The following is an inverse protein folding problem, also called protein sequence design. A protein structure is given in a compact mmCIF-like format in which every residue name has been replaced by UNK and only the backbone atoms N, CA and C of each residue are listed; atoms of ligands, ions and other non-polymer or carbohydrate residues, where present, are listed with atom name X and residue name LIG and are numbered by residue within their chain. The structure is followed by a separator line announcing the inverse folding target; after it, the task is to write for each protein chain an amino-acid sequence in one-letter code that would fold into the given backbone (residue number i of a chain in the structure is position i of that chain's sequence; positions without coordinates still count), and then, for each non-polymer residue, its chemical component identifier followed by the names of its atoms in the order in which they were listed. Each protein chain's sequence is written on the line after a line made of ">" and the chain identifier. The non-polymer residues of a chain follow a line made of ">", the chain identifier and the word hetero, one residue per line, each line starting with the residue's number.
data_IF_448638469745
#
_entry.id   IF_448638469745
#
_cell.length_a   1.000
_cell.length_b   1.000
_cell.length_c   1.000
_cell.angle_alpha   90.00
_cell.angle_beta   90.00
_cell.angle_gamma   90.00
#
_symmetry.space_group_name_H-M   'P 1'
#
loop_
_entity.id
_entity.type
_entity.pdbx_description
1 polymer ?
#
# COMPACT_ATOMS: atom_id res chain seq x y z
N UNK A 1 34.58 -23.57 5.06
CA UNK A 1 33.54 -22.84 4.24
C UNK A 1 33.94 -21.76 3.88
N UNK A 2 33.45 -22.37 1.85
CA UNK A 2 34.27 -20.75 1.29
C UNK A 2 33.09 -19.56 1.45
N UNK A 3 33.48 -18.24 1.50
CA UNK A 3 32.28 -17.12 1.61
C UNK A 3 31.59 -17.33 0.29
N UNK A 4 30.18 -17.00 -0.02
CA UNK A 4 29.84 -16.71 -1.21
C UNK A 4 30.51 -16.41 -2.43
N UNK A 5 30.46 -16.73 -3.47
CA UNK A 5 31.08 -16.30 -4.94
C UNK A 5 30.53 -14.54 -4.80
N UNK A 6 31.72 -13.99 -5.43
CA UNK A 6 31.10 -12.59 -6.09
C UNK A 6 29.79 -12.87 -7.30
N UNK A 7 29.65 -13.88 -7.48
CA UNK A 7 29.16 -14.59 -9.07
C UNK A 7 27.13 -14.62 -8.00
N UNK A 8 27.83 -15.54 -6.74
CA UNK A 8 26.14 -15.67 -6.44
C UNK A 8 25.58 -14.35 -5.60
N UNK A 9 26.63 -13.28 -5.39
CA UNK A 9 25.82 -12.34 -4.61
C UNK A 9 25.62 -11.40 -5.76
N UNK A 10 26.40 -11.51 -6.91
CA UNK A 10 25.57 -10.18 -8.09
C UNK A 10 24.26 -11.11 -8.77
N UNK A 11 24.25 -12.46 -8.94
CA UNK A 11 23.25 -12.96 -9.02
C UNK A 11 22.03 -12.22 -8.21
N UNK A 12 21.93 -12.58 -7.07
CA UNK A 12 21.25 -11.56 -6.35
C UNK A 12 20.58 -10.24 -6.53
N UNK A 13 21.63 -9.66 -6.43
CA UNK A 13 21.67 -8.17 -7.13
C UNK A 13 20.87 -7.86 -8.28
N UNK A 14 21.07 -9.11 -9.29
CA UNK A 14 20.14 -8.70 -10.40
C UNK A 14 19.00 -9.09 -10.25
N UNK A 15 18.59 -10.54 -9.52
CA UNK A 15 17.35 -10.74 -9.83
C UNK A 15 16.76 -9.51 -8.55
N UNK A 16 17.07 -9.20 -7.53
CA UNK A 16 16.18 -7.83 -6.71
C UNK A 16 15.80 -6.50 -7.75
N UNK A 17 17.09 -6.46 -8.46
CA UNK A 17 16.57 -5.14 -9.40
C UNK A 17 15.48 -5.87 -10.99
N UNK A 18 15.65 -6.66 -11.08
CA UNK A 18 14.98 -7.38 -12.31
C UNK A 18 13.50 -7.32 -11.81
N UNK A 19 13.43 -7.57 -10.55
CA UNK A 19 11.72 -7.80 -10.10
C UNK A 19 11.39 -6.22 -9.68
N UNK A 20 12.07 -4.92 -9.70
CA UNK A 20 11.57 -3.68 -9.70
C UNK A 20 11.51 -2.98 -11.23
N UNK A 21 12.30 -3.82 -11.85
CA UNK A 21 12.68 -3.32 -13.37
C UNK A 21 11.44 -3.71 -13.77
N UNK A 22 10.60 -5.10 -13.32
CA UNK A 22 9.54 -5.64 -13.74
C UNK A 22 7.83 -5.04 -13.13
N UNK A 23 8.42 -4.42 -12.07
CA UNK A 23 7.50 -3.30 -11.51
C UNK A 23 7.30 -2.65 -12.14
N UNK A 24 7.96 -1.69 -12.68
CA UNK A 24 8.40 -0.59 -13.15
C UNK A 24 7.70 -0.33 -14.61
N UNK A 25 7.88 -1.84 -15.46
CA UNK A 25 7.52 -1.64 -16.67
C UNK A 25 5.70 -2.30 -16.31
N UNK A 26 5.37 -2.74 -15.75
CA UNK A 26 3.76 -3.01 -15.31
C UNK A 26 3.07 -2.17 -14.27
N UNK A 27 3.59 -1.23 -14.26
CA UNK A 27 3.16 -0.44 -13.01
C UNK A 27 1.85 0.23 -13.16
N UNK A 28 1.35 0.52 -14.72
CA UNK A 28 -0.09 0.55 -15.51
C UNK A 28 -1.17 -0.56 -14.28
N UNK A 29 -0.46 -1.91 -14.81
CA UNK A 29 -1.48 -3.21 -14.46
C UNK A 29 -1.71 -3.04 -13.06
N UNK A 30 -0.46 -2.98 -12.09
CA UNK A 30 -0.26 -2.86 -10.52
C UNK A 30 -0.84 -1.89 -10.20
N UNK A 31 -1.58 -0.85 -10.93
CA UNK A 31 -2.14 -0.10 -10.03
C UNK A 31 -3.79 0.00 -10.62
N UNK A 32 -4.45 -0.97 -11.70
CA UNK A 32 -5.45 -0.78 -11.87
C UNK A 32 -5.58 0.14 -12.87
N UNK A 33 -4.81 0.98 -13.31
CA UNK A 33 -5.18 1.87 -13.94
C UNK A 33 -6.33 1.87 -15.87
N UNK A 34 -7.08 2.07 -15.42
CA UNK A 34 -8.18 1.79 -16.69
C UNK A 34 -7.82 2.55 -18.12
N UNK A 35 -7.83 2.07 -19.30
CA UNK A 35 -7.00 3.04 -20.45
C UNK A 35 -7.78 4.26 -20.93
N UNK A 36 -8.87 4.39 -20.41
CA UNK A 36 -9.22 5.92 -20.67
C UNK A 36 -8.67 6.69 -20.18
N UNK A 37 -8.15 6.62 -18.70
CA UNK A 37 -7.59 7.33 -17.88
C UNK A 37 -6.13 7.57 -18.13
N UNK A 38 -5.48 6.70 -19.38
CA UNK A 38 -4.27 7.36 -19.69
C UNK A 38 -4.40 8.22 -20.66
N UNK A 39 -5.39 8.59 -21.39
CA UNK A 39 -5.95 9.73 -22.11
C UNK A 39 -5.94 11.33 -21.40
N UNK A 40 -5.54 11.95 -22.71
CA UNK A 40 -5.27 13.40 -22.75
C UNK A 40 -5.90 13.96 -24.22
N UNK A 41 -6.49 15.23 -23.77
CA UNK A 41 -7.08 15.75 -24.98
C UNK A 41 -5.83 16.81 -25.28
N UNK A 42 -5.76 17.03 -26.56
CA UNK A 42 -4.99 18.01 -27.20
C UNK A 42 -5.75 18.78 -28.39
N UNK A 43 -5.74 20.14 -28.64
CA UNK A 43 -6.03 20.79 -29.72
C UNK A 43 -5.13 21.50 -30.72
N UNK A 44 -5.14 21.05 -31.57
CA UNK A 44 -3.84 20.90 -32.24
C UNK A 44 -4.20 22.17 -32.94
N UNK A 45 -3.14 22.76 -33.34
CA UNK A 45 -2.98 24.65 -33.92
C UNK A 45 -4.11 25.39 -33.34
N UNK A 46 -4.17 25.22 -31.88
CA UNK A 46 -5.43 26.26 -31.64
C UNK A 46 -4.72 27.56 -31.21
N UNK A 47 -3.59 27.93 -31.21
CA UNK A 47 -3.10 29.34 -31.00
C UNK A 47 -2.44 29.98 -32.00
N UNK A 48 -2.82 30.88 -32.74
CA UNK A 48 -2.15 31.26 -33.87
C UNK A 48 -0.68 32.66 -33.10
N UNK A 49 -1.22 33.31 -32.19
CA UNK A 49 -0.29 34.11 -31.48
C UNK A 49 0.61 33.98 -30.78
N UNK A 50 1.80 34.37 -31.31
CA UNK A 50 3.07 33.98 -30.62
C UNK A 50 3.23 34.38 -29.14
N UNK A 51 2.58 35.88 -29.02
CA UNK A 51 2.39 36.07 -27.51
C UNK A 51 1.51 35.00 -26.59
N UNK A 52 0.67 34.15 -26.95
CA UNK A 52 0.06 33.25 -26.55
C UNK A 52 0.63 31.95 -26.13
N UNK A 53 1.53 31.04 -26.90
CA UNK A 53 2.18 30.47 -26.92
C UNK A 53 3.18 29.88 -25.11
N UNK A 54 3.47 28.95 -25.28
CA UNK A 54 4.31 28.11 -24.21
C UNK A 54 3.25 29.11 -22.60
N UNK A 55 2.35 29.31 -22.50
CA UNK A 55 1.12 29.86 -21.50
C UNK A 55 0.55 28.86 -20.74
N UNK A 56 0.25 28.88 -19.33
CA UNK A 56 -1.01 28.48 -18.81
C UNK A 56 -2.17 29.00 -19.08
N UNK A 57 -3.35 28.35 -19.21
CA UNK A 57 -4.49 28.46 -19.03
C UNK A 57 -5.44 27.83 -18.27
N UNK A 58 -6.70 28.50 -18.20
CA UNK A 58 -8.00 27.43 -17.03
C UNK A 58 -8.79 28.22 -18.08
N UNK A 59 -9.51 26.92 -17.31
CA UNK A 59 -11.59 26.78 -17.88
C UNK A 59 -12.10 26.11 -16.54
N UNK A 60 -12.87 26.73 -16.13
CA UNK A 60 -13.98 26.11 -14.72
C UNK A 60 -13.17 25.62 -13.79
N UNK A 61 -11.99 26.15 -13.78
CA UNK A 61 -11.22 25.34 -12.81
C UNK A 61 -10.37 23.41 -13.40
N UNK A 62 -10.46 23.40 -14.75
CA UNK A 62 -9.76 22.77 -15.73
C UNK A 62 -8.28 23.67 -15.94
N UNK A 63 -7.27 23.03 -15.91
CA UNK A 63 -5.86 23.71 -16.57
C UNK A 63 -5.45 23.22 -17.87
N UNK A 64 -4.69 24.01 -18.39
CA UNK A 64 -4.44 23.88 -19.59
C UNK A 64 -2.89 24.45 -19.82
N UNK A 65 -2.04 23.93 -20.63
CA UNK A 65 -1.16 24.20 -21.15
C UNK A 65 -1.00 24.60 -22.82
N UNK A 66 -0.05 25.43 -23.05
CA UNK A 66 0.24 25.90 -24.77
C UNK A 66 1.43 25.73 -25.10
N UNK A 67 1.80 24.54 -26.03
CA UNK A 67 3.22 24.75 -26.09
C UNK A 67 3.69 26.01 -27.14
N UNK A 68 4.92 25.68 -27.46
CA UNK A 68 5.59 26.60 -28.45
C UNK A 68 4.93 26.75 -30.11
N UNK A 69 4.09 25.64 -29.75
CA UNK A 69 3.54 24.80 -31.83
C UNK A 69 2.17 25.26 -31.43
N UNK A 70 1.70 26.23 -30.62
CA UNK A 70 -0.01 26.28 -30.94
C UNK A 70 -1.03 25.45 -30.02
N UNK A 71 -0.16 24.21 -29.99
CA UNK A 71 -0.79 23.29 -29.64
C UNK A 71 -1.17 23.14 -28.38
N UNK A 72 -2.52 22.85 -27.43
CA UNK A 72 -3.59 23.67 -26.33
C UNK A 72 -3.44 21.74 -25.84
N UNK A 73 -3.20 21.82 -24.13
CA UNK A 73 -3.03 20.37 -23.27
C UNK A 73 -3.85 20.32 -22.43
N UNK A 74 -4.67 19.78 -22.41
CA UNK A 74 -5.47 19.34 -21.20
C UNK A 74 -4.56 18.96 -20.04
N UNK A 75 -3.97 19.44 -18.52
CA UNK A 75 -3.56 19.19 -17.62
C UNK A 75 -3.94 18.52 -16.59
N UNK A 76 -5.30 18.56 -16.63
CA UNK A 76 -6.35 18.23 -15.79
C UNK A 76 -6.09 16.94 -15.94
N UNK A 77 -7.10 15.89 -15.24
CA UNK A 77 -7.44 14.47 -15.70
C UNK A 77 -9.07 14.13 -16.07
N UNK A 78 -8.77 13.85 -17.46
CA UNK A 78 -9.80 13.61 -18.31
C UNK A 78 -11.14 12.75 -17.30
N UNK A 79 -11.28 12.64 -16.37
CA UNK A 79 -12.26 12.52 -15.45
C UNK A 79 -13.08 13.76 -14.71
N UNK A 80 -11.82 14.62 -14.43
CA UNK A 80 -12.40 15.89 -13.26
C UNK A 80 -13.26 16.73 -14.80
N UNK A 81 -12.55 16.64 -16.18
CA UNK A 81 -12.83 17.31 -17.49
C UNK A 81 -14.34 16.52 -18.22
N UNK A 82 -14.62 15.27 -17.76
CA UNK A 82 -16.03 15.27 -18.18
C UNK A 82 -17.00 15.92 -17.52
N UNK A 83 -17.39 16.03 -16.07
CA UNK A 83 -18.78 17.10 -16.00
C UNK A 83 -18.70 18.08 -16.41
N UNK A 84 -17.31 18.82 -16.54
CA UNK A 84 -16.78 20.39 -16.44
C UNK A 84 -17.62 20.88 -18.36
N UNK A 85 -16.80 20.01 -19.04
CA UNK A 85 -16.98 19.88 -20.56
C UNK A 85 -18.74 19.23 -21.15
N UNK A 86 -18.71 18.36 -20.85
CA UNK A 86 -19.83 17.47 -21.71
C UNK A 86 -21.25 17.79 -20.71
N UNK A 87 -20.71 18.17 -19.28
CA UNK A 87 -22.26 17.65 -18.16
C UNK A 87 -22.53 16.35 -17.97
N UNK A 88 -22.21 15.48 -18.83
CA UNK A 88 -22.56 13.89 -18.89
C UNK A 88 -21.68 13.22 -17.61
N UNK A 89 -22.26 11.78 -17.40
CA UNK A 89 -21.55 10.85 -16.49
C UNK A 89 -20.33 10.06 -17.05
N UNK A 90 -19.98 10.13 -15.97
CA UNK A 90 -18.29 9.34 -16.31
C UNK A 90 -18.65 8.06 -17.14
N UNK A 91 -19.25 7.15 -16.65
CA UNK A 91 -19.50 6.04 -16.93
C UNK A 91 -19.91 5.70 -18.35
N UNK A 92 -20.50 6.86 -18.71
CA UNK A 92 -20.92 6.93 -19.90
C UNK A 92 -20.04 6.91 -21.42
N UNK A 93 -18.86 8.00 -20.51
CA UNK A 93 -17.65 8.32 -21.45
C UNK A 93 -16.89 7.15 -21.20
N UNK A 94 -16.66 6.07 -20.63
CA UNK A 94 -15.53 5.59 -20.86
C UNK A 94 -15.04 4.61 -21.99
N UNK A 95 -16.17 4.49 -22.55
CA UNK A 95 -16.42 3.12 -23.89
C UNK A 95 -16.49 4.60 -25.03
N UNK A 96 -16.74 6.15 -25.18
CA UNK A 96 -16.16 6.65 -26.46
C UNK A 96 -14.84 7.23 -26.32
N UNK A 97 -14.29 7.39 -25.01
CA UNK A 97 -13.04 7.51 -24.94
C UNK A 97 -11.73 6.36 -25.52
N UNK A 98 -12.14 5.53 -25.16
CA UNK A 98 -11.27 4.20 -25.51
C UNK A 98 -11.54 3.72 -27.17
N UNK A 99 -12.76 4.15 -27.77
CA UNK A 99 -12.93 3.98 -29.10
C UNK A 99 -11.95 5.04 -29.90
N UNK A 100 -11.51 6.36 -28.85
CA UNK A 100 -11.41 7.71 -29.79
C UNK A 100 -12.16 8.89 -30.20
N UNK A 101 -13.60 9.04 -29.28
CA UNK A 101 -14.65 9.66 -30.21
C UNK A 101 -14.23 10.96 -29.44
N UNK A 102 -14.33 12.28 -30.28
CA UNK A 102 -14.22 13.47 -29.61
C UNK A 102 -15.60 14.43 -29.60
N UNK A 103 -16.68 13.59 -30.18
CA UNK A 103 -18.30 14.32 -30.41
C UNK A 103 -18.63 15.15 -28.83
N UNK A 104 -18.44 14.66 -27.93
CA UNK A 104 -18.67 14.69 -26.61
C UNK A 104 -17.95 16.20 -26.33
N UNK A 105 -16.76 16.92 -26.84
CA UNK A 105 -16.45 17.72 -26.63
C UNK A 105 -17.36 19.35 -26.62
N UNK A 106 -18.05 20.01 -25.56
CA UNK A 106 -17.97 20.92 -26.02
C UNK A 106 -17.26 22.27 -26.42
N UNK A 107 -18.08 23.84 -27.28
CA UNK A 107 -16.37 24.87 -27.51
C UNK A 107 -16.54 25.39 -26.03
N UNK A 108 -15.06 25.39 -25.98
CA UNK A 108 -14.36 25.85 -24.73
C UNK A 108 -13.78 27.44 -24.86
N UNK A 109 -14.50 28.30 -24.08
CA UNK A 109 -13.01 29.96 -24.36
C UNK A 109 -12.54 29.61 -23.24
N UNK A 110 -10.97 29.79 -23.66
CA UNK A 110 -10.03 29.85 -22.32
C UNK A 110 -10.11 31.33 -21.53
N UNK A 111 -9.35 31.23 -20.28
CA UNK A 111 -8.71 31.91 -19.78
C UNK A 111 -7.06 31.83 -19.40
N UNK A 112 -6.96 33.16 -18.81
CA UNK A 112 -5.05 33.62 -18.68
C UNK A 112 -5.26 32.76 -17.23
N UNK A 113 -4.93 31.72 -16.98
CA UNK A 113 -4.15 30.78 -15.35
C UNK A 113 -4.48 31.92 -14.23
N UNK A 114 -3.48 33.33 -14.32
CA UNK A 114 -3.30 34.05 -13.61
C UNK A 114 -4.13 35.25 -13.11
N UNK A 115 -4.45 35.87 -14.29
CA UNK A 115 -5.56 36.82 -14.19
C UNK A 115 -7.24 36.83 -13.95
N UNK A 116 -7.12 35.33 -14.80
CA UNK A 116 -8.88 34.58 -14.89
C UNK A 116 -9.32 35.77 -15.99
N UNK A 117 -8.60 36.25 -16.97
CA UNK A 117 -9.32 37.14 -17.70
C UNK A 117 -9.64 36.04 -19.35
N UNK A 118 -10.37 36.77 -20.12
CA UNK A 118 -10.72 35.66 -20.97
C UNK A 118 -9.91 35.94 -22.20
N UNK A 119 -9.05 35.63 -22.95
CA UNK A 119 -8.32 35.54 -23.91
C UNK A 119 -8.46 35.42 -25.59
N UNK A 120 -9.63 35.30 -25.53
CA UNK A 120 -10.38 34.64 -26.81
C UNK A 120 -9.96 33.53 -27.47
N UNK A 121 -9.18 32.73 -26.85
CA UNK A 121 -8.80 31.31 -27.70
C UNK A 121 -9.90 30.45 -27.09
N UNK A 122 -10.84 29.80 -28.30
CA UNK A 122 -11.34 28.81 -28.05
C UNK A 122 -11.14 27.77 -28.63
N UNK A 123 -11.42 26.54 -27.94
CA UNK A 123 -11.38 25.32 -28.17
C UNK A 123 -12.36 24.88 -28.75
N UNK A 124 -12.39 24.23 -29.44
CA UNK A 124 -13.92 23.23 -30.45
C UNK A 124 -13.02 21.50 -30.68
N UNK A 125 -14.33 20.92 -31.01
CA UNK A 125 -14.13 19.20 -31.67
C UNK A 125 -13.77 19.39 -32.34
N UNK A 126 -13.30 19.97 -33.77
CA UNK A 126 -12.75 19.53 -34.59
C UNK A 126 -11.49 19.43 -34.69
N UNK A 127 -10.42 20.58 -34.06
CA UNK A 127 -9.04 20.23 -33.80
C UNK A 127 -8.38 19.52 -32.61
N UNK A 128 -9.21 18.26 -32.14
CA UNK A 128 -8.94 17.93 -30.29
C UNK A 128 -8.45 16.24 -31.02
N UNK A 129 -7.69 15.66 -30.75
CA UNK A 129 -7.19 14.25 -30.56
C UNK A 129 -6.96 13.83 -29.37
N UNK A 130 -7.10 12.41 -28.88
CA UNK A 130 -6.59 11.85 -27.76
C UNK A 130 -4.95 11.55 -28.05
N UNK A 131 -4.24 11.90 -26.78
CA UNK A 131 -2.80 11.46 -26.60
C UNK A 131 -2.51 10.95 -25.39
N UNK A 132 -1.94 9.38 -25.54
CA UNK A 132 -1.61 8.78 -24.79
C UNK A 132 -0.84 9.47 -23.70
N UNK A 133 -0.78 9.31 -22.73
CA UNK A 133 0.37 9.60 -21.29
C UNK A 133 0.15 8.60 -20.21
N UNK A 134 1.57 8.08 -19.28
CA UNK A 134 1.06 7.63 -17.97
C UNK A 134 0.62 8.56 -17.02
N UNK A 135 -0.04 8.27 -16.03
CA UNK A 135 -0.65 9.43 -15.06
C UNK A 135 0.07 8.68 -13.55
N UNK A 136 1.48 8.44 -13.55
CA UNK A 136 2.26 8.11 -13.09
C UNK A 136 3.83 8.68 -13.55
N UNK A 137 4.85 8.41 -12.37
CA UNK A 137 6.08 9.58 -12.57
C UNK A 137 6.73 8.67 -11.58
N UNK A 138 8.41 8.35 -11.92
CA UNK A 138 9.40 7.48 -11.74
C UNK A 138 10.45 8.41 -11.08
N UNK A 139 10.71 8.48 -9.58
CA UNK A 139 11.27 9.77 -8.77
C UNK A 139 12.91 9.10 -9.73
N UNK A 140 13.00 7.91 -9.00
CA UNK A 140 14.49 7.02 -9.02
C UNK A 140 14.19 6.09 -10.12
N UNK A 141 15.27 5.46 -11.03
CA UNK A 141 14.82 4.16 -11.43
C UNK A 141 14.82 2.87 -10.71
N UNK A 142 14.62 1.86 -10.82
CA UNK A 142 14.62 0.84 -10.10
C UNK A 142 16.17 0.52 -10.03
N UNK A 143 16.86 0.21 -8.06
CA UNK A 143 17.90 -0.29 -8.09
C UNK A 143 17.54 -1.40 -7.12
N UNK A 144 18.43 -2.79 -6.83
CA UNK A 144 18.04 -3.62 -6.52
C UNK A 144 17.73 -3.83 -5.13
N UNK A 145 17.72 -2.46 -4.41
CA UNK A 145 17.20 -2.02 -3.07
C UNK A 145 16.53 -1.58 -3.47
N UNK A 146 15.68 -0.35 -3.98
CA UNK A 146 14.78 0.57 -3.76
C UNK A 146 14.17 1.02 -5.27
N UNK A 147 13.19 1.03 -5.46
CA UNK A 147 12.21 2.48 -6.29
C UNK A 147 11.49 3.16 -5.83
N UNK A 148 11.43 4.30 -6.19
CA UNK A 148 10.45 5.38 -5.75
C UNK A 148 9.84 6.03 -7.16
N UNK A 149 8.23 5.98 -6.69
CA UNK A 149 7.80 6.53 -8.15
C UNK A 149 6.36 7.32 -7.24
N UNK A 150 5.52 8.08 -7.86
CA UNK A 150 4.12 8.99 -7.91
C UNK A 150 3.14 8.42 -8.81
N UNK A 151 2.30 8.39 -7.88
CA UNK A 151 0.55 7.83 -8.51
C UNK A 151 -0.04 8.48 -8.03
N UNK A 152 -1.39 8.10 -8.49
CA UNK A 152 -2.72 8.71 -7.96
C UNK A 152 -2.85 8.13 -6.71
N UNK A 153 -3.40 9.09 -5.54
CA UNK A 153 -3.54 8.11 -4.25
C UNK A 153 -4.33 6.96 -4.43
N UNK A 154 -5.59 7.12 -5.28
CA UNK A 154 -6.87 5.91 -4.84
C UNK A 154 -6.56 4.91 -5.65
N UNK A 155 -5.19 4.68 -6.01
CA UNK A 155 -4.92 3.50 -7.32
C UNK A 155 -3.53 2.43 -5.69
N UNK A 156 -3.33 3.43 -4.96
CA UNK A 156 -2.33 2.58 -3.35
C UNK A 156 -2.83 1.44 -2.95
N UNK A 157 -4.06 1.10 -2.68
CA UNK A 157 -4.48 -0.22 -2.03
C UNK A 157 -4.05 -1.12 -3.23
N UNK A 158 -4.62 -1.11 -4.45
CA UNK A 158 -4.38 -2.07 -5.47
C UNK A 158 -2.48 -2.17 -5.65
N UNK A 159 -2.21 -1.19 -5.96
CA UNK A 159 -0.60 -1.08 -6.07
C UNK A 159 -0.06 -1.65 -4.83
N UNK A 160 -0.61 -2.07 -3.45
CA UNK A 160 0.18 -2.97 -2.62
C UNK A 160 0.32 -4.22 -2.56
N UNK A 161 -1.23 -4.40 -2.86
CA UNK A 161 -1.89 -5.58 -3.12
C UNK A 161 -0.90 -6.69 -4.27
N UNK A 162 -0.83 -5.97 -5.73
CA UNK A 162 -0.37 -6.23 -6.97
C UNK A 162 1.12 -6.49 -6.70
N UNK A 163 1.44 -6.12 -5.87
CA UNK A 163 3.27 -5.69 -5.30
C UNK A 163 3.70 -7.25 -4.21
N UNK A 164 2.46 -7.25 -3.62
CA UNK A 164 2.72 -8.40 -2.57
C UNK A 164 2.61 -9.68 -3.33
N UNK A 165 1.72 -9.51 -4.12
CA UNK A 165 1.44 -11.22 -4.85
C UNK A 165 2.81 -11.11 -6.07
N UNK A 166 3.49 -9.83 -6.78
CA UNK A 166 4.48 -10.42 -7.27
C UNK A 166 5.76 -10.24 -6.47
N UNK A 167 5.61 -10.00 -5.25
CA UNK A 167 6.67 -10.58 -4.68
C UNK A 167 7.00 -12.07 -4.39
N UNK A 168 5.54 -12.22 -3.66
CA UNK A 168 5.64 -14.05 -3.36
C UNK A 168 5.37 -14.69 -4.11
N UNK A 169 5.37 -14.34 -5.26
CA UNK A 169 5.63 -15.09 -6.79
C UNK A 169 6.71 -14.97 -7.10
N UNK A 170 7.69 -14.11 -7.22
CA UNK A 170 9.49 -14.37 -7.49
C UNK A 170 9.76 -14.56 -6.25
N UNK A 171 9.75 -14.62 -5.08
CA UNK A 171 10.62 -14.71 -4.12
C UNK A 171 10.17 -15.84 -3.07
N UNK A 172 9.14 -16.98 -3.55
CA UNK A 172 8.20 -17.36 -2.80
C UNK A 172 9.46 -18.83 -1.87
N UNK A 173 10.36 -19.00 -2.22
CA UNK A 173 11.01 -19.68 -1.69
C UNK A 173 11.99 -18.58 -0.27
N UNK A 174 12.30 -17.87 -0.68
CA UNK A 174 13.17 -16.76 0.63
C UNK A 174 12.06 -15.89 1.41
N UNK A 175 10.37 -16.43 2.10
CA UNK A 175 9.92 -16.21 2.81
C UNK A 175 10.69 -15.78 4.51
N UNK A 176 10.29 -14.50 4.78
CA UNK A 176 10.71 -14.23 5.52
C UNK A 176 12.20 -13.90 6.12
N UNK A 177 13.16 -14.26 4.39
CA UNK A 177 14.61 -13.68 4.86
C UNK A 177 14.77 -12.57 4.24
N UNK A 178 14.29 -12.22 2.73
CA UNK A 178 13.99 -10.95 1.99
C UNK A 178 13.33 -10.30 2.21
N UNK A 179 13.63 -9.16 3.18
CA UNK A 179 12.05 -8.18 3.29
C UNK A 179 12.03 -6.97 2.50
N UNK A 180 10.61 -7.02 1.93
CA UNK A 180 9.81 -6.05 1.49
C UNK A 180 9.57 -4.99 1.86
N UNK A 181 10.40 -3.90 1.84
CA UNK A 181 9.44 -2.85 2.73
C UNK A 181 8.92 -2.03 1.55
N UNK A 182 7.54 -1.17 1.54
CA UNK A 182 6.33 0.10 0.97
C UNK A 182 6.53 0.80 2.09
N UNK A 183 7.03 2.53 1.61
CA UNK A 183 6.51 3.08 2.38
C UNK A 183 5.37 4.08 1.48
N UNK A 184 4.75 4.97 1.95
CA UNK A 184 3.62 5.63 1.11
C UNK A 184 3.47 6.79 1.66
N UNK A 185 3.86 8.07 0.92
CA UNK A 185 3.82 9.33 1.48
C UNK A 185 2.85 10.14 0.67
N UNK A 186 2.01 10.47 1.25
CA UNK A 186 0.76 11.04 0.98
C UNK A 186 0.92 12.54 0.99
N UNK A 187 0.34 13.29 -0.45
CA UNK A 187 0.42 14.90 0.20
C UNK A 187 -0.47 15.38 -1.28
N UNK A 188 -0.90 16.66 -0.69
CA UNK A 188 -2.10 17.61 -1.71
C UNK A 188 -0.61 18.17 -2.48
N UNK A 189 -1.30 17.85 -3.54
CA UNK A 189 -0.09 18.07 -5.14
C UNK A 189 0.14 20.14 -4.71
N UNK A 190 -0.76 20.22 -4.39
CA UNK A 190 -0.69 22.31 -3.90
C UNK A 190 0.98 21.85 -3.14
N UNK A 191 1.18 21.12 -2.20
CA UNK A 191 2.63 21.36 -1.77
C UNK A 191 3.43 21.18 -2.26
N UNK A 192 4.92 21.95 -1.85
CA UNK A 192 6.03 21.85 -2.48
C UNK A 192 6.65 20.36 -2.65
N UNK A 193 7.08 19.80 -3.48
CA UNK A 193 7.43 18.46 -3.75
C UNK A 193 8.83 17.75 -3.10
N UNK A 194 9.63 18.74 -2.77
CA UNK A 194 11.16 18.88 -1.95
C UNK A 194 10.23 18.00 -0.69
N UNK A 195 9.04 18.43 -0.14
CA UNK A 195 8.41 18.07 1.54
C UNK A 195 8.43 16.08 1.52
N UNK A 196 7.74 15.83 0.21
CA UNK A 196 7.13 14.64 0.05
C UNK A 196 8.63 13.74 -0.65
N UNK A 197 9.42 14.75 -1.26
CA UNK A 197 10.88 13.77 -1.87
C UNK A 197 11.54 13.76 0.12
N UNK A 198 11.92 14.65 0.46
CA UNK A 198 12.48 14.66 2.22
C UNK A 198 11.85 13.57 2.89
N UNK A 199 10.31 13.49 2.68
CA UNK A 199 9.42 12.36 3.63
C UNK A 199 9.66 10.91 3.16
N UNK A 200 9.61 10.52 2.21
CA UNK A 200 10.37 9.76 1.25
C UNK A 200 11.60 9.06 1.54
N UNK A 201 12.28 9.58 1.43
CA UNK A 201 13.59 9.30 1.85
C UNK A 201 13.78 9.05 2.97
N UNK A 202 13.43 9.11 4.55
CA UNK A 202 13.13 8.71 5.70
C UNK A 202 11.85 7.94 5.63
N UNK A 203 11.01 7.51 5.18
CA UNK A 203 10.32 6.22 5.04
C UNK A 203 10.70 5.34 4.60
N UNK A 204 12.11 5.65 3.64
CA UNK A 204 12.76 4.35 3.27
C UNK A 204 13.11 3.38 4.30
N UNK A 205 13.37 3.60 5.37
CA UNK A 205 13.78 3.36 6.59
C UNK A 205 15.17 2.61 6.05
N UNK A 206 15.98 3.49 6.28
CA UNK A 206 17.42 2.65 5.69
C UNK A 206 17.88 2.30 7.21
N UNK A 207 17.84 0.36 7.17
CA UNK A 207 18.27 -0.21 7.83
C UNK A 207 20.21 -0.59 8.24
N UNK A 208 20.71 -0.16 9.12
CA UNK A 208 22.14 -0.28 9.35
C UNK A 208 22.31 -1.38 10.29
N UNK A 209 21.69 -1.68 10.80
CA UNK A 209 21.34 -3.27 11.74
C UNK A 209 20.15 -3.71 11.69
N UNK A 210 20.35 -5.14 10.86
CA UNK A 210 19.48 -6.18 11.08
C UNK A 210 19.09 -6.79 11.76
N UNK A 211 19.21 -6.63 13.20
CA UNK A 211 18.80 -7.41 14.45
C UNK A 211 17.73 -6.69 14.54
N UNK A 212 17.65 -5.19 14.44
CA UNK A 212 16.47 -4.38 14.92
C UNK A 212 15.20 -4.63 14.09
N UNK A 213 15.58 -5.38 13.29
CA UNK A 213 14.29 -5.70 12.26
C UNK A 213 13.97 -7.25 12.29
N UNK A 214 14.48 -8.19 13.60
CA UNK A 214 13.85 -9.48 13.44
C UNK A 214 13.03 -9.83 14.44
N UNK A 215 12.55 -10.46 13.84
CA UNK A 215 11.27 -10.91 14.93
C UNK A 215 11.52 -12.83 15.54
N UNK A 216 11.18 -12.79 16.55
CA UNK A 216 10.86 -14.28 16.54
C UNK A 216 9.50 -14.86 16.29
N UNK A 217 9.59 -16.38 15.25
CA UNK A 217 8.03 -16.29 14.97
C UNK A 217 8.03 -17.92 15.09
N UNK A 218 7.09 -18.86 15.04
CA UNK A 218 6.92 -20.22 14.91
C UNK A 218 7.08 -20.34 13.78
N UNK A 219 8.06 -21.49 13.08
CA UNK A 219 8.00 -22.54 11.90
C UNK A 219 7.06 -23.37 11.10
N UNK A 220 5.97 -23.22 12.12
CA UNK A 220 4.74 -23.36 11.22
C UNK A 220 3.73 -22.23 10.84
N UNK A 221 4.05 -20.87 11.14
CA UNK A 221 3.38 -19.75 10.55
C UNK A 221 3.97 -20.00 8.79
N UNK A 222 5.26 -19.90 9.13
CA UNK A 222 6.33 -19.53 7.62
C UNK A 222 5.81 -20.92 6.75
N UNK A 223 5.76 -22.19 7.18
CA UNK A 223 5.37 -23.47 6.41
C UNK A 223 3.94 -23.01 5.72
N UNK A 224 3.10 -22.70 6.65
CA UNK A 224 1.64 -22.18 5.82
C UNK A 224 1.57 -21.22 4.84
N UNK A 225 2.43 -19.93 5.31
CA UNK A 225 2.47 -19.19 4.50
C UNK A 225 3.37 -19.48 2.93
N UNK A 226 4.27 -20.69 3.34
CA UNK A 226 4.64 -21.11 1.99
C UNK A 226 4.28 -21.96 0.96
N UNK A 227 2.88 -22.83 1.67
CA UNK A 227 2.20 -23.75 1.62
C UNK A 227 0.94 -23.13 0.54
N UNK A 228 0.56 -21.75 1.12
CA UNK A 228 -0.33 -20.77 0.14
C UNK A 228 0.09 -20.17 -0.64
N UNK A 229 1.24 -20.07 -0.66
CA UNK A 229 1.96 -19.31 -1.92
C UNK A 229 2.38 -20.73 -3.42
N UNK A 230 2.47 -21.41 -2.80
CA UNK A 230 2.83 -22.96 -3.75
C UNK A 230 1.47 -23.46 -4.28
N UNK A 231 0.24 -23.66 -3.45
CA UNK A 231 -0.30 -23.95 -4.07
C UNK A 231 -1.29 -22.86 -4.96
N UNK A 232 -1.65 -21.60 -4.74
CA UNK A 232 -1.60 -20.48 -5.85
C UNK A 232 -1.11 -20.58 -7.31
N UNK A 233 0.23 -21.24 -7.33
CA UNK A 233 0.58 -21.30 -8.59
C UNK A 233 -0.05 -22.59 -9.11
N UNK A 234 0.11 -23.80 -8.14
CA UNK A 234 -0.44 -25.11 -9.00
C UNK A 234 -1.59 -25.13 -9.85
N UNK A 235 -2.87 -23.93 -9.14
CA UNK A 235 -3.42 -23.74 -9.93
C UNK A 235 -3.93 -22.70 -10.62
N UNK A 236 -2.69 -21.84 -10.96
CA UNK A 236 -2.74 -21.00 -11.93
C UNK A 236 -2.09 -21.65 -13.38
N UNK A 237 -2.28 -22.55 -14.15
CA UNK A 237 -2.52 -22.89 -15.74
C UNK A 237 -1.04 -23.09 -15.88
N UNK A 238 0.14 -23.14 -15.09
CA UNK A 238 1.68 -23.02 -15.15
C UNK A 238 2.11 -24.25 -14.24
N UNK A 239 1.55 -25.82 -14.80
CA UNK A 239 2.65 -26.92 -14.33
C UNK A 239 3.85 -26.48 -13.27
N UNK A 240 3.99 -26.95 -12.72
CA UNK A 240 5.58 -26.85 -11.27
C UNK A 240 6.46 -26.92 -13.10
N UNK A 241 7.22 -26.39 -13.30
CA UNK A 241 8.40 -26.22 -14.16
C UNK A 241 9.15 -27.35 -13.90
N UNK A 242 9.38 -28.30 -14.78
CA UNK A 242 10.01 -29.40 -14.84
C UNK A 242 11.49 -29.33 -13.67
N UNK A 243 11.95 -28.27 -13.60
CA UNK A 243 13.02 -28.17 -12.52
C UNK A 243 12.72 -28.19 -11.03
N UNK A 244 11.31 -27.55 -10.59
CA UNK A 244 10.75 -27.61 -9.50
C UNK A 244 10.72 -29.19 -8.89
N UNK A 245 10.68 -30.36 -9.62
CA UNK A 245 9.86 -31.18 -9.38
C UNK A 245 11.62 -31.89 -9.52
N UNK A 246 12.48 -31.45 -10.20
CA UNK A 246 13.82 -32.24 -10.37
C UNK A 246 14.99 -31.74 -9.33
N UNK A 247 14.54 -30.52 -9.19
CA UNK A 247 15.65 -29.65 -8.02
C UNK A 247 15.52 -29.51 -6.24
N UNK A 248 13.96 -29.32 -6.67
CA UNK A 248 13.00 -29.82 -5.16
C UNK A 248 13.84 -28.19 -4.22
N UNK A 249 13.74 -26.96 -4.90
CA UNK A 249 14.16 -25.98 -4.30
C UNK A 249 13.89 -25.10 -3.05
N UNK A 250 12.61 -25.98 -2.81
CA UNK A 250 12.28 -25.56 -0.73
C UNK A 250 12.92 -26.28 -0.03
N UNK A 251 13.68 -27.39 -0.54
CA UNK A 251 14.55 -27.90 0.70
C UNK A 251 15.64 -26.79 0.48
N UNK A 252 16.08 -26.51 -0.29
CA UNK A 252 17.70 -25.22 -0.14
C UNK A 252 17.00 -24.13 0.25
N UNK A 253 16.14 -23.91 0.52
CA UNK A 253 15.39 -22.87 1.21
C UNK A 253 15.17 -23.14 2.24
N UNK A 254 15.39 -24.12 3.12
CA UNK A 254 14.66 -24.16 4.37
C UNK A 254 14.83 -23.67 5.46
N UNK A 255 16.44 -23.34 5.19
CA UNK A 255 17.10 -22.64 6.30
C UNK A 255 16.80 -21.23 7.08
N UNK A 256 16.17 -21.39 8.35
CA UNK A 256 16.06 -20.65 9.33
C UNK A 256 17.12 -19.76 10.26
N UNK A 257 17.74 -19.04 10.99
CA UNK A 257 18.52 -18.41 12.19
C UNK A 257 17.47 -19.27 13.38
N UNK A 258 18.13 -20.02 14.14
CA UNK A 258 17.35 -20.28 15.31
C UNK A 258 18.08 -19.89 16.83
N UNK A 259 17.20 -19.51 18.00
CA UNK A 259 17.91 -19.54 18.99
C UNK A 259 17.73 -20.75 19.96
N UNK A 260 16.99 -22.06 19.41
CA UNK A 260 16.76 -23.31 20.23
C UNK A 260 17.77 -23.94 19.98
N UNK A 261 17.99 -24.65 21.11
CA UNK A 261 18.67 -26.16 21.14
C UNK A 261 18.53 -27.01 19.85
N UNK A 262 17.13 -26.68 19.20
CA UNK A 262 16.97 -27.69 18.01
C UNK A 262 18.20 -27.61 16.75
N UNK A 263 18.09 -26.70 16.77
CA UNK A 263 19.45 -26.27 15.46
C UNK A 263 20.32 -27.14 14.72
N UNK A 264 19.90 -27.67 13.52
CA UNK A 264 20.72 -28.46 12.51
C UNK A 264 22.18 -28.25 12.71
N UNK A 265 21.98 -27.05 12.55
CA UNK A 265 23.86 -26.21 11.53
C UNK A 265 24.16 -25.05 12.19
N UNK A 266 25.48 -24.83 11.99
CA UNK A 266 25.63 -23.49 12.54
C UNK A 266 26.41 -22.88 11.23
N UNK A 267 25.85 -21.64 11.32
CA UNK A 267 26.69 -20.47 10.39
C UNK A 267 26.25 -19.07 10.83
N UNK A 268 27.31 -18.17 10.02
CA UNK A 268 28.09 -17.35 10.44
C UNK A 268 27.01 -16.21 9.76
N UNK A 269 26.28 -15.57 10.49
CA UNK A 269 24.74 -14.44 9.04
C UNK A 269 25.58 -13.25 9.12
N UNK A 270 26.67 -12.74 9.91
CA UNK A 270 27.40 -11.47 9.73
C UNK A 270 28.44 -12.38 9.75
N UNK A 271 29.61 -11.17 9.76
CA UNK A 271 31.28 -12.04 10.00
C UNK A 271 31.52 -11.60 11.26
N UNK A 272 31.00 -10.47 12.06
CA UNK A 272 31.06 -10.00 13.17
C UNK A 272 30.51 -10.33 14.21
N UNK A 273 29.69 -11.66 14.01
CA UNK A 273 27.84 -11.90 14.93
C UNK A 273 29.01 -13.63 15.37
N UNK A 274 28.69 -14.03 16.66
CA UNK A 274 29.10 -15.37 16.87
C UNK A 274 27.84 -16.18 15.92
N UNK A 275 28.54 -17.57 15.55
CA UNK A 275 27.46 -18.63 15.06
C UNK A 275 26.20 -18.58 14.84
N UNK A 276 25.48 -18.25 14.63
CA UNK A 276 23.88 -18.32 14.30
C UNK A 276 23.31 -19.99 14.44
N UNK A 277 22.43 -20.95 15.25
CA UNK A 277 22.56 -21.97 14.94
C UNK A 277 21.10 -22.15 14.06
N UNK A 278 21.08 -23.21 12.97
CA UNK A 278 20.12 -22.78 12.03
C UNK A 278 18.99 -24.21 12.26
N UNK A 279 17.83 -24.04 12.22
CA UNK A 279 16.42 -24.54 12.06
C UNK A 279 16.16 -25.22 10.60
N UNK A 280 15.81 -26.51 10.15
CA UNK A 280 15.72 -26.52 8.83
C UNK A 280 13.86 -27.02 9.08
N UNK A 281 13.21 -25.38 8.57
CA UNK A 281 11.81 -25.74 8.29
C UNK A 281 11.34 -26.70 7.66
N UNK A 282 10.70 -27.87 7.30
CA UNK A 282 10.02 -28.75 7.12
C UNK A 282 8.75 -28.12 6.17
N UNK A 283 8.53 -27.47 4.90
CA UNK A 283 7.46 -27.24 4.68
C UNK A 283 6.37 -28.29 4.01
N UNK A 284 6.80 -29.95 3.98
CA UNK A 284 6.15 -30.85 3.87
C UNK A 284 5.36 -31.33 4.77
N UNK A 285 5.89 -31.27 6.17
CA UNK A 285 5.23 -31.58 6.97
C UNK A 285 4.34 -30.43 7.99
N UNK A 286 3.29 -30.56 8.99
CA UNK A 286 2.34 -29.68 9.21
C UNK A 286 2.40 -29.66 11.21
N UNK A 287 3.90 -29.78 11.78
CA UNK A 287 3.89 -29.89 12.92
C UNK A 287 5.11 -29.58 13.81
N UNK A 288 5.51 -28.59 13.66
CA UNK A 288 6.49 -28.02 14.35
C UNK A 288 6.85 -26.35 14.66
N UNK A 289 6.92 -26.45 16.37
CA UNK A 289 6.74 -25.56 16.67
C UNK A 289 8.19 -24.54 17.35
N UNK A 290 9.34 -25.28 16.56
CA UNK A 290 10.54 -24.65 17.14
C UNK A 290 10.59 -23.04 16.62
N UNK A 291 11.42 -22.08 17.49
CA UNK A 291 11.20 -21.21 16.92
C UNK A 291 12.19 -20.33 16.30
N UNK A 292 12.10 -19.46 15.63
CA UNK A 292 12.77 -19.38 13.94
C UNK A 292 12.64 -17.50 14.24
N UNK A 293 13.81 -17.56 13.30
CA UNK A 293 14.17 -15.64 13.17
C UNK A 293 13.60 -15.38 12.14
N UNK A 294 13.18 -14.38 11.61
CA UNK A 294 12.56 -14.13 9.94
C UNK A 294 12.91 -12.26 10.10
N UNK A 295 12.53 -12.14 9.37
CA UNK A 295 12.51 -10.27 8.28
C UNK A 295 11.33 -10.00 7.71
N UNK A 296 10.52 -9.76 8.51
CA UNK A 296 9.00 -9.76 7.90
C UNK A 296 8.83 -8.28 6.60
N UNK A 297 8.13 -8.75 5.95
CA UNK A 297 8.08 -7.83 4.88
C UNK A 297 6.75 -6.51 5.90
N UNK A 298 7.11 -5.43 5.41
CA UNK A 298 6.64 -4.33 5.92
C UNK A 298 6.26 -3.12 5.06
N UNK A 299 4.61 -2.16 5.88
CA UNK A 299 4.11 -1.28 4.95
C UNK A 299 4.43 -0.47 6.21
N UNK A 300 4.56 0.70 6.29
CA UNK A 300 4.67 2.34 6.36
C UNK A 300 3.65 3.49 5.77
N UNK A 301 2.97 4.35 6.17
CA UNK A 301 2.19 5.23 5.33
C UNK A 301 2.82 6.95 6.11
N UNK A 302 2.71 8.04 4.96
CA UNK A 302 2.54 8.66 6.36
C UNK A 302 1.92 10.21 5.00
N UNK A 303 0.70 10.48 6.34
CA UNK A 303 -0.37 11.83 5.38
C UNK A 303 0.47 13.20 5.77
N UNK A 304 0.85 14.03 4.76
CA UNK A 304 1.79 15.15 4.66
C UNK A 304 0.87 16.42 4.71
N UNK A 305 0.05 16.86 5.89
CA UNK A 305 -0.97 18.07 5.92
C UNK A 305 -0.50 18.89 6.32
N UNK A 306 1.09 18.59 7.02
CA UNK A 306 2.06 19.99 7.57
C UNK A 306 3.46 19.40 7.19
N UNK A 307 4.40 21.10 6.87
CA UNK A 307 5.53 20.74 6.75
C UNK A 307 6.36 19.70 7.96
N UNK A 308 5.74 20.11 9.00
CA UNK A 308 6.54 19.44 10.37
C UNK A 308 6.45 18.37 10.45
N UNK A 309 5.18 17.57 9.57
CA UNK A 309 5.18 16.12 9.80
C UNK A 309 5.94 15.49 9.33
N UNK A 310 7.16 16.04 8.23
CA UNK A 310 8.12 15.14 7.78
C UNK A 310 9.42 15.01 8.77
N UNK A 311 9.40 14.83 9.93
CA UNK A 311 9.96 15.35 11.43
C UNK A 311 9.30 13.76 12.22
N UNK A 312 8.07 13.52 11.96
CA UNK A 312 7.54 12.39 12.94
C UNK A 312 8.07 11.44 11.99
N UNK A 313 8.50 11.49 10.78
CA UNK A 313 9.10 9.86 10.20
C UNK A 313 10.70 9.78 10.90
N UNK A 314 10.18 8.86 11.70
CA UNK A 314 12.01 8.76 12.29
C UNK A 314 11.63 6.88 13.06
N UNK A 315 12.78 6.52 12.97
CA UNK A 315 13.02 5.53 13.29
C UNK A 315 13.87 4.62 14.20
N UNK A 316 13.63 4.30 15.60
CA UNK A 316 14.39 3.63 16.76
C UNK A 316 14.34 2.24 16.46
N UNK A 317 15.55 0.93 16.51
CA UNK A 317 15.36 -0.10 16.25
C UNK A 317 13.91 -0.52 15.33
N UNK A 318 14.28 -0.09 14.21
CA UNK A 318 13.22 -0.66 13.14
C UNK A 318 11.52 -0.04 12.94
N UNK A 319 11.37 0.60 13.80
CA UNK A 319 9.94 1.07 14.55
C UNK A 319 9.98 2.54 14.49
N UNK A 320 8.50 3.11 14.37
CA UNK A 320 8.25 4.52 15.03
C UNK A 320 8.25 4.49 16.31
N UNK A 321 9.03 5.84 16.31
CA UNK A 321 9.25 6.35 18.38
C UNK A 321 7.99 6.98 18.69
N UNK A 322 6.98 7.45 18.04
CA UNK A 322 6.24 8.62 18.55
C UNK A 322 5.00 7.82 19.28
N UNK A 323 4.45 8.09 19.62
CA UNK A 323 3.33 7.17 20.88
C UNK A 323 2.20 6.58 19.96
N UNK A 324 1.50 7.70 19.16
CA UNK A 324 0.59 7.18 18.34
C UNK A 324 0.62 6.83 17.21
N UNK A 325 1.73 6.65 16.63
CA UNK A 325 2.75 5.89 15.73
C UNK A 325 3.42 4.29 15.66
N UNK A 326 3.41 4.53 17.31
CA UNK A 326 4.29 2.66 17.72
C UNK A 326 4.50 1.51 17.06
N UNK A 327 2.64 1.22 16.72
CA UNK A 327 2.70 0.03 15.68
C UNK A 327 3.47 0.35 14.47
N UNK A 328 3.39 1.01 13.92
CA UNK A 328 4.13 1.24 12.40
C UNK A 328 5.67 1.21 12.34
N UNK A 329 6.47 0.26 11.22
CA UNK A 329 5.24 -0.31 10.26
C UNK A 329 4.64 -1.08 10.28
N UNK A 330 3.74 -1.98 9.86
CA UNK A 330 3.23 -2.64 10.07
C UNK A 330 3.68 -3.78 9.13
N UNK A 331 3.44 -5.18 9.37
CA UNK A 331 3.08 -6.66 8.52
C UNK A 331 2.49 -6.78 7.58
N UNK A 332 3.16 -7.14 7.13
CA UNK A 332 1.69 -7.65 5.66
C UNK A 332 1.11 -8.85 6.10
N UNK A 333 0.80 -9.21 7.62
CA UNK A 333 -0.35 -9.53 8.44
C UNK A 333 -1.18 -9.25 8.76
N UNK A 334 -0.28 -8.00 9.56
CA UNK A 334 -1.15 -6.95 10.24
C UNK A 334 -1.38 -6.36 8.99
N UNK A 335 -1.53 -6.14 7.93
CA UNK A 335 -2.08 -4.89 7.16
C UNK A 335 -2.90 -5.51 6.74
N UNK A 336 -3.49 -7.22 6.35
CA UNK A 336 -4.61 -7.78 6.20
C UNK A 336 -5.61 -6.88 7.14
N UNK A 337 -5.38 -6.37 8.36
CA UNK A 337 -6.79 -5.92 8.93
C UNK A 337 -6.88 -4.75 8.37
N UNK A 338 -6.21 -3.56 7.40
CA UNK A 338 -6.70 -2.53 6.54
C UNK A 338 -7.35 -3.04 5.89
N UNK A 339 -7.40 -4.15 5.05
CA UNK A 339 -8.19 -4.34 3.96
C UNK A 339 -9.56 -4.63 4.68
N UNK A 340 -9.39 -5.24 5.72
CA UNK A 340 -10.96 -6.06 6.87
C UNK A 340 -11.56 -5.07 6.91
N UNK A 341 -10.79 -3.55 7.92
CA UNK A 341 -11.25 -2.55 7.53
C UNK A 341 -12.13 -1.70 6.74
N UNK A 342 -11.13 -2.06 5.43
CA UNK A 342 -12.23 -1.17 4.53
C UNK A 342 -13.47 -1.45 4.18
N UNK A 343 -13.68 -3.72 3.88
CA UNK A 343 -14.48 -4.00 3.74
C UNK A 343 -15.57 -4.10 4.50
N UNK A 344 -15.48 -3.82 6.25
CA UNK A 344 -16.44 -3.21 7.17
C UNK A 344 -16.89 -2.28 6.78
N UNK A 345 -16.16 -1.39 6.77
CA UNK A 345 -16.76 -0.04 6.67
C UNK A 345 -16.83 1.01 4.83
N UNK A 346 -17.63 0.14 4.43
CA UNK A 346 -17.55 0.30 3.19
C UNK A 346 -18.37 1.48 2.98
N UNK A 347 -17.85 2.31 1.90
CA UNK A 347 -18.47 3.98 1.47
C UNK A 347 -19.89 3.65 1.02
N UNK A 348 -20.52 2.53 0.85
CA UNK A 348 -22.09 2.28 0.33
C UNK A 348 -22.87 2.44 1.48
N UNK A 349 -22.25 2.18 2.57
CA UNK A 349 -22.89 2.28 4.23
C UNK A 349 -22.53 3.29 4.93
N UNK A 350 -23.78 4.36 4.76
CA UNK A 350 -23.61 5.73 5.26
C UNK A 350 -23.84 5.58 6.62
N UNK A 351 -24.42 4.96 7.08
CA UNK A 351 -24.92 4.48 8.27
C UNK A 351 -23.81 4.07 9.35
N UNK A 352 -23.04 3.12 8.74
CA UNK A 352 -21.66 2.50 9.23
C UNK A 352 -20.38 3.89 9.35
N UNK A 353 -20.51 4.49 8.13
CA UNK A 353 -19.51 5.60 8.48
C UNK A 353 -19.88 6.82 9.51
N UNK A 354 -21.05 7.60 10.11
CA UNK A 354 -21.48 8.09 10.72
C UNK A 354 -20.95 7.59 11.95
N UNK A 355 -21.43 5.94 12.11
CA UNK A 355 -20.94 4.97 13.60
C UNK A 355 -19.25 5.03 13.61
N UNK A 356 -18.39 4.78 12.17
CA UNK A 356 -17.13 5.19 12.45
C UNK A 356 -16.60 6.16 12.84
N UNK A 357 -17.24 6.89 12.34
CA UNK A 357 -16.31 9.00 12.72
C UNK A 357 -16.71 8.96 14.49
N UNK A 358 -17.93 8.27 15.01
CA UNK A 358 -18.30 8.33 16.31
C UNK A 358 -17.39 7.65 17.14
N UNK A 359 -16.68 6.78 16.31
CA UNK A 359 -16.24 5.80 17.12
C UNK A 359 -14.76 5.63 17.71
N UNK A 360 -14.14 6.63 16.53
CA UNK A 360 -13.04 7.15 16.39
C UNK A 360 -12.83 8.40 17.05
N UNK A 361 -13.78 9.43 17.18
CA UNK A 361 -13.91 10.40 18.34
C UNK A 361 -13.93 9.95 19.89
N UNK A 362 -14.88 8.83 20.39
CA UNK A 362 -14.34 8.65 21.35
C UNK A 362 -13.22 7.80 21.63
N UNK A 363 -12.40 6.98 20.92
CA UNK A 363 -11.09 6.55 21.03
C UNK A 363 -10.18 7.45 21.26
N UNK A 364 -10.26 8.84 20.01
CA UNK A 364 -9.82 9.87 20.23
C UNK A 364 -9.62 10.64 21.89
N UNK A 365 -11.05 10.87 22.35
CA UNK A 365 -10.91 11.27 23.66
C UNK A 365 -10.78 10.28 24.88
N UNK A 366 -10.58 9.11 24.90
CA UNK A 366 -10.68 7.92 25.43
C UNK A 366 -8.39 7.44 25.76
N UNK A 367 -8.30 7.74 24.71
CA UNK A 367 -6.72 8.22 24.55
C UNK A 367 -5.93 8.61 25.29
N UNK A 368 -6.57 10.15 25.07
CA UNK A 368 -5.99 11.01 25.73
C UNK A 368 -6.38 11.21 27.30
N UNK A 369 -7.72 10.84 27.22
CA UNK A 369 -8.15 11.10 28.71
C UNK A 369 -7.91 10.23 29.73
N UNK A 370 -7.28 8.88 29.80
CA UNK A 370 -7.47 7.98 30.19
C UNK A 370 -5.92 7.21 30.06
N UNK A 371 -4.38 7.90 29.63
CA UNK A 371 -3.38 7.95 29.82
C UNK A 371 -2.81 6.42 30.58
N UNK A 372 -3.54 6.35 32.21
CA UNK A 372 -2.67 5.22 32.93
C UNK A 372 -4.03 4.40 33.59
N UNK A 373 -5.19 4.56 33.07
CA UNK A 373 -6.10 3.68 33.09
C UNK A 373 -6.53 2.53 31.95
N UNK A 374 -5.58 1.28 31.79
CA UNK A 374 -5.49 0.62 30.24
C UNK A 374 -6.98 -0.92 30.38
N UNK A 375 -6.67 -0.66 31.91
CA UNK A 375 -7.83 -1.51 32.14
C UNK A 375 -9.49 -0.96 31.88
N UNK A 376 -9.57 -0.04 32.44
CA UNK A 376 -10.92 0.55 32.27
C UNK A 376 -11.16 1.07 30.92
N UNK A 377 -10.05 1.41 30.20
CA UNK A 377 -10.23 1.54 28.42
C UNK A 377 -10.69 0.43 27.71
N UNK A 378 -10.52 -1.16 27.99
CA UNK A 378 -10.84 -2.08 27.29
C UNK A 378 -12.36 -2.15 27.69
N UNK A 379 -13.06 -2.74 28.81
CA UNK A 379 -14.23 -2.78 28.99
C UNK A 379 -15.08 -1.72 28.54
N UNK A 380 -14.93 -0.41 28.62
CA UNK A 380 -15.57 0.74 27.97
C UNK A 380 -15.83 0.86 26.49
N UNK A 381 -14.20 0.50 25.71
CA UNK A 381 -14.27 0.56 24.42
C UNK A 381 -14.83 -0.81 24.29
N UNK A 382 -15.19 -1.71 24.24
CA UNK A 382 -16.17 -3.06 24.11
C UNK A 382 -17.43 -2.60 24.71
N UNK A 383 -18.00 -2.21 25.13
CA UNK A 383 -19.06 -1.54 25.35
C UNK A 383 -19.34 -0.96 24.28
N UNK A 384 -18.43 0.26 24.23
CA UNK A 384 -18.53 1.39 23.07
C UNK A 384 -18.57 1.07 21.77
N UNK A 385 -18.15 -0.09 21.47
CA UNK A 385 -18.29 -0.87 20.10
C UNK A 385 -19.24 -1.70 19.96
N UNK A 386 -20.22 -2.29 20.95
CA UNK A 386 -21.76 -2.90 20.84
C UNK A 386 -22.73 -2.01 20.66
N UNK A 387 -22.40 -1.36 21.05
CA UNK A 387 -23.70 0.15 21.07
C UNK A 387 -23.24 1.09 20.13
N UNK A 388 -22.47 1.54 19.51
CA UNK A 388 -22.42 2.67 18.39
C UNK A 388 -22.52 1.78 17.84
N UNK A 389 -22.07 0.71 16.94
CA UNK A 389 -22.20 -0.71 15.74
C UNK A 389 -23.42 -1.53 16.11
N UNK A 390 -23.95 -1.06 17.22
CA UNK A 390 -25.63 -1.86 16.77
C UNK A 390 -25.34 -3.53 16.76
N UNK A 391 -24.34 -3.67 17.40
CA UNK A 391 -23.85 -5.12 17.47
C UNK A 391 -24.61 -6.16 18.87
N UNK A 392 -26.27 -5.66 18.83
CA UNK A 392 -27.10 -6.84 19.62
C UNK A 392 -27.50 -8.25 19.07
N UNK A 393 -28.06 -8.65 20.25
CA UNK A 393 -28.18 -10.14 19.98
C UNK A 393 -29.19 -11.04 19.17
N UNK A 394 -30.17 -10.28 18.58
CA UNK A 394 -31.23 -10.56 17.22
C UNK A 394 -30.32 -10.91 16.50
N UNK A 395 -29.66 -11.02 15.76
CA UNK A 395 -28.54 -11.57 14.74
C UNK A 395 -27.22 -11.68 14.66
N UNK A 396 -26.80 -11.76 16.25
CA UNK A 396 -25.78 -10.60 16.93
C UNK A 396 -24.18 -11.09 17.19
N UNK A 397 -23.97 -12.93 16.61
CA UNK A 397 -22.69 -13.36 16.65
C UNK A 397 -22.34 -13.16 15.68
N UNK A 398 -22.80 -13.19 14.75
CA UNK A 398 -22.04 -13.26 13.00
C UNK A 398 -21.65 -11.78 12.52
N UNK A 399 -21.92 -10.74 13.13
CA UNK A 399 -21.44 -9.63 12.96
C UNK A 399 -20.43 -8.68 14.14
N UNK A 400 -20.69 -9.62 15.06
CA UNK A 400 -19.37 -9.26 16.34
C UNK A 400 -18.11 -9.82 15.54
N UNK A 401 -18.49 -11.00 15.54
CA UNK A 401 -17.10 -12.02 15.01
C UNK A 401 -16.96 -11.06 13.57
N UNK A 402 -17.57 -10.79 12.54
CA UNK A 402 -17.15 -10.60 11.43
C UNK A 402 -16.34 -9.02 11.72
N UNK A 403 -16.68 -8.34 12.90
CA UNK A 403 -15.91 -7.11 13.51
C UNK A 403 -14.98 -7.50 13.84
N UNK A 404 -15.04 -8.14 15.11
CA UNK A 404 -13.35 -9.09 15.54
C UNK A 404 -12.18 -9.29 14.49
N UNK A 405 -13.04 -9.58 13.32
CA UNK A 405 -11.67 -9.70 12.38
C UNK A 405 -10.85 -7.97 11.32
N UNK A 406 -11.52 -7.17 12.21
CA UNK A 406 -10.88 -6.09 12.08
C UNK A 406 -9.65 -5.48 13.13
N UNK A 407 -9.97 -5.83 13.96
CA UNK A 407 -9.22 -5.78 15.23
C UNK A 407 -7.96 -6.94 15.63
N UNK A 408 -8.35 -8.19 15.18
CA UNK A 408 -7.55 -8.81 15.45
C UNK A 408 -6.94 -9.86 13.86
N UNK A 409 -5.60 -9.77 13.96
CA UNK A 409 -4.65 -10.93 13.62
C UNK A 409 -5.23 -12.35 13.48
N UNK A 410 -5.40 -12.61 12.35
CA UNK A 410 -5.50 -14.16 12.11
C UNK A 410 -4.24 -14.80 12.66
N UNK A 411 -4.46 -15.44 13.97
CA UNK A 411 -3.34 -16.30 14.55
C UNK A 411 -3.23 -18.08 13.48
N UNK A 412 -2.37 -17.68 13.24
CA UNK A 412 -1.70 -19.03 12.00
C UNK A 412 -2.00 -20.42 12.89
N UNK A 413 -2.74 -20.76 13.86
CA UNK A 413 -2.84 -22.24 14.44
C UNK A 413 -4.17 -22.50 13.85
N UNK A 414 -4.13 -24.14 13.41
CA UNK A 414 -4.53 -25.27 12.41
C UNK A 414 -6.16 -24.54 12.40
N UNK A 415 -6.03 -24.86 10.76
CA UNK A 415 -7.75 -24.55 10.49
C UNK A 415 -7.75 -23.32 10.63
N UNK A 416 -9.36 -23.00 9.55
CA UNK A 416 -10.02 -22.21 9.30
C UNK A 416 -10.12 -21.57 10.91
N UNK A 417 -9.25 -20.69 11.89
CA UNK A 417 -9.28 -20.30 12.95
C UNK A 417 -10.53 -18.90 12.76
N UNK A 418 -11.35 -19.58 12.71
CA UNK A 418 -12.61 -18.48 12.72
C UNK A 418 -12.54 -17.22 14.21
N UNK A 419 -12.18 -16.26 13.67
CA UNK A 419 -12.07 -15.10 14.69
C UNK A 419 -13.24 -14.98 15.44
N UNK A 420 -13.01 -15.20 16.75
CA UNK A 420 -14.49 -14.89 17.22
C UNK A 420 -14.57 -13.49 17.92
N UNK A 421 -15.33 -12.83 18.43
CA UNK A 421 -15.46 -11.39 19.16
C UNK A 421 -15.40 -11.47 20.89
N UNK A 422 -15.05 -13.11 21.33
CA UNK A 422 -15.38 -13.57 22.64
C UNK A 422 -13.14 -13.06 22.72
N UNK A 423 -13.24 -13.68 21.31
CA UNK A 423 -11.40 -13.67 21.35
C UNK A 423 -10.58 -12.42 22.04
N UNK A 424 -11.51 -11.60 21.57
CA UNK A 424 -11.08 -10.12 22.01
C UNK A 424 -11.22 -9.32 23.54
N UNK A 425 -11.24 -10.32 24.14
CA UNK A 425 -11.56 -10.06 25.57
C UNK A 425 -10.51 -10.84 26.40
N UNK A 426 -10.02 -11.70 25.75
CA UNK A 426 -8.39 -12.05 25.82
C UNK A 426 -7.34 -11.42 26.04
N UNK A 427 -7.44 -10.48 25.00
CA UNK A 427 -5.90 -9.72 24.51
C UNK A 427 -6.15 -9.14 25.95
N UNK A 428 -4.76 -9.14 25.80
CA UNK A 428 -3.70 -8.12 27.12
C UNK A 428 -3.73 -6.51 26.81
N UNK A 429 -4.18 -5.85 28.30
CA UNK A 429 -4.27 -4.49 27.80
C UNK A 429 -3.77 -3.68 27.14
N UNK A 430 -2.48 -3.92 27.18
CA UNK A 430 -1.35 -3.29 26.47
C UNK A 430 -1.57 -3.41 24.40
N UNK A 431 -1.94 -4.42 24.29
CA UNK A 431 -2.25 -5.41 23.39
C UNK A 431 -3.84 -4.51 22.61
N UNK A 432 -4.43 -4.69 23.61
CA UNK A 432 -5.50 -3.80 22.71
C UNK A 432 -5.61 -2.05 22.97
N UNK A 433 -4.71 -1.47 23.78
CA UNK A 433 -4.66 -0.33 23.28
C UNK A 433 -3.71 -0.15 22.25
N UNK A 434 -2.72 -1.09 21.32
CA UNK A 434 -2.28 -0.91 20.64
C UNK A 434 -3.08 -1.20 19.38
N UNK A 435 -4.18 -2.41 19.69
CA UNK A 435 -5.57 -2.59 18.64
C UNK A 435 -5.92 -1.04 18.32
N UNK A 436 -6.44 -0.47 19.20
CA UNK A 436 -6.51 1.11 19.38
C UNK A 436 -6.07 1.73 18.21
N UNK A 437 -4.58 1.98 18.94
CA UNK A 437 -3.82 2.51 17.91
C UNK A 437 -3.87 2.46 16.60
N UNK A 438 -3.89 1.63 15.83
CA UNK A 438 -3.97 0.76 14.81
C UNK A 438 -5.28 0.84 13.96
N UNK A 439 -6.26 1.12 14.76
CA UNK A 439 -7.67 0.98 14.30
C UNK A 439 -7.73 2.65 13.78
N UNK A 440 -7.15 3.96 14.77
CA UNK A 440 -7.04 4.73 13.88
C UNK A 440 -6.15 5.38 12.95
N UNK A 441 -4.90 4.24 12.92
CA UNK A 441 -4.39 4.20 11.67
C UNK A 441 -4.81 3.23 10.27
N UNK A 442 -5.74 2.54 10.30
CA UNK A 442 -6.81 2.57 9.67
C UNK A 442 -7.91 3.18 9.27
N UNK A 443 -8.17 4.40 10.09
CA UNK A 443 -8.98 5.45 10.07
C UNK A 443 -8.35 5.96 8.86
N UNK A 444 -7.22 6.64 9.71
CA UNK A 444 -6.42 7.89 8.50
C UNK A 444 -6.03 7.75 7.59
N UNK A 445 -5.54 6.34 7.18
CA UNK A 445 -5.29 5.30 5.49
C UNK A 445 -5.95 5.66 5.02
N UNK A 446 -7.40 5.30 4.81
CA UNK A 446 -8.62 5.25 4.64
C UNK A 446 -9.29 6.26 3.91
N UNK A 447 -9.68 7.30 5.38
CA UNK A 447 -10.12 8.59 5.29
C UNK A 447 -9.55 9.47 5.06
N UNK A 448 -8.45 9.62 5.46
CA UNK A 448 -7.54 11.10 5.45
C UNK A 448 -7.01 11.10 3.99
N UNK A 449 -6.18 9.74 4.17
CA UNK A 449 -5.11 9.75 3.13
C UNK A 449 -5.63 9.30 1.50
N UNK A 450 -6.32 8.59 1.68
CA UNK A 450 -7.29 8.00 0.73
C UNK A 450 -8.63 8.85 0.16
N UNK A 451 -9.04 9.27 1.66
CA UNK A 451 -10.84 10.29 0.83
C UNK A 451 -11.49 9.69 0.56
N UNK A 452 -11.63 8.01 1.42
CA UNK A 452 -12.64 7.28 0.85
C UNK A 452 -13.12 6.81 2.54
N UNK A 453 -14.15 6.40 2.58
CA UNK A 453 -15.28 6.55 3.70
C UNK A 453 -15.67 7.98 4.46
#
# INVERSE_FOLDING_TARGET
>A
RKNPSPARFRRIWETTQGFFDECNKELKDLLGIKDWRCKRLVWHNAIDKQEQMNREYSYKGLDFWANKRGDVYLISSIEQAIPIIAKEKIEEMENKINVGNTDWIDDISLQDYYTGQNVGIKLNSMNVAYKSYLPYISIINPTPVSWQFIVPAQYIPDCIANIQNKYYKEFKYVVGKLPLHIGVIIQDYRKPLYMGIKALRKIRRDINDWSNIQIKEKAATIEQIQKKVLQHESNSEKNPIVYEETENPTKYYSLYPTTDEKGKYQFYISPEDKKSKLYEVNFNSSSCDADIIIYPNTIDFEFMNVNSRRNDIYYSDGKRVIEGKINRPYTWEEWKLFNNFAEYFNDKDKDKIIKLHQIINVIYSKLNDWRDSEGSIRDFMLSAFINILDLKDNKGSKEKDRFAKVLLVPKYEDGENVIKWEDIKDIPQHEFKRSLLRFVDMYEFWHTALKRM
#
